data_IF_224940580807
#
_entry.id   IF_224940580807
#
_cell.length_a   1.000
_cell.length_b   1.000
_cell.length_c   1.000
_cell.angle_alpha   90.00
_cell.angle_beta   90.00
_cell.angle_gamma   90.00
#
_symmetry.space_group_name_H-M   'P 1'
#
loop_
_entity.id
_entity.type
_entity.pdbx_description
1 polymer ?
#
# COMPACT_ATOMS: atom_id res chain seq x y z
N UNK A 1 42.37 0.85 -1.70
CA UNK A 1 41.74 -0.22 -0.51
C UNK A 1 40.73 0.40 0.66
N UNK A 2 40.81 1.92 0.47
CA UNK A 2 39.91 2.93 1.48
C UNK A 2 38.78 3.54 1.08
N UNK A 3 39.15 3.64 -0.36
CA UNK A 3 37.47 4.33 -1.19
C UNK A 3 36.32 3.34 -0.88
N UNK A 4 36.37 1.74 -0.77
CA UNK A 4 35.65 0.80 -1.18
C UNK A 4 34.66 0.82 0.16
N UNK A 5 34.68 1.13 0.67
CA UNK A 5 34.46 1.00 2.98
C UNK A 5 33.39 2.22 2.39
N UNK A 6 33.95 2.93 2.01
CA UNK A 6 32.81 4.81 2.54
C UNK A 6 31.57 4.43 1.43
N UNK A 7 31.40 3.79 0.49
CA UNK A 7 29.86 2.93 0.02
C UNK A 7 29.20 2.03 0.50
N UNK A 8 29.59 1.40 1.61
CA UNK A 8 28.95 0.17 2.67
C UNK A 8 28.37 0.68 3.41
N UNK A 9 28.07 2.03 3.67
CA UNK A 9 27.30 2.47 4.77
C UNK A 9 26.66 3.80 4.61
N UNK A 10 25.72 3.38 3.78
CA UNK A 10 24.61 3.91 3.35
C UNK A 10 23.59 3.37 4.53
N UNK A 11 23.61 3.67 5.72
CA UNK A 11 23.06 3.09 6.83
C UNK A 11 21.53 2.99 6.70
N UNK A 12 20.83 2.26 6.07
CA UNK A 12 19.06 1.76 5.57
C UNK A 12 18.57 1.51 7.22
N UNK A 13 19.22 1.00 8.08
CA UNK A 13 18.94 0.30 9.37
C UNK A 13 18.02 1.48 9.94
N UNK A 14 18.05 2.77 9.85
CA UNK A 14 16.79 3.62 10.29
C UNK A 14 15.25 3.62 9.80
N UNK A 15 15.46 3.43 8.41
CA UNK A 15 14.42 2.92 7.74
C UNK A 15 13.53 1.25 8.20
N UNK A 16 14.15 0.63 8.46
CA UNK A 16 13.79 -0.49 8.73
C UNK A 16 13.30 -0.68 9.98
N UNK A 17 14.03 0.41 11.08
CA UNK A 17 13.57 0.45 12.15
C UNK A 17 12.08 1.36 12.59
N UNK A 18 12.27 2.30 11.49
CA UNK A 18 10.71 3.40 11.67
C UNK A 18 9.87 2.56 11.19
N UNK A 19 9.87 1.42 10.06
CA UNK A 19 9.02 0.91 9.54
C UNK A 19 8.48 -0.51 10.45
N UNK A 20 9.52 -1.25 11.45
CA UNK A 20 8.71 -1.88 12.66
C UNK A 20 8.40 -1.04 13.50
N UNK A 21 8.77 0.00 13.85
CA UNK A 21 7.75 0.75 15.02
C UNK A 21 6.41 1.30 14.69
N UNK A 22 6.30 1.57 13.53
CA UNK A 22 4.58 1.96 12.31
C UNK A 22 3.95 0.84 12.78
N UNK A 23 4.81 -0.37 12.25
CA UNK A 23 3.55 -1.98 12.04
C UNK A 23 3.57 -2.41 13.43
N UNK A 24 4.17 -2.29 14.44
CA UNK A 24 3.81 -2.43 15.72
C UNK A 24 2.73 -1.86 16.53
N UNK A 25 3.16 -0.72 16.14
CA UNK A 25 2.47 0.32 16.57
C UNK A 25 0.77 0.58 15.88
N UNK A 26 0.22 0.39 14.59
CA UNK A 26 -0.83 -0.14 14.11
C UNK A 26 -1.37 -1.41 14.76
N UNK A 27 -0.42 -2.60 14.71
CA UNK A 27 -0.68 -3.94 15.56
C UNK A 27 -1.39 -3.99 16.55
N UNK A 28 -0.63 -3.57 17.70
CA UNK A 28 -0.98 -2.88 18.82
C UNK A 28 -2.30 -2.21 19.14
N UNK A 29 -2.35 -0.92 18.41
CA UNK A 29 -4.05 -0.24 18.32
C UNK A 29 -4.87 -1.51 17.99
N UNK A 30 -4.61 -2.23 16.96
CA UNK A 30 -5.60 -3.32 16.23
C UNK A 30 -5.81 -4.26 18.02
N UNK A 31 -4.78 -4.53 17.88
CA UNK A 31 -4.98 -5.59 18.98
C UNK A 31 -5.72 -5.18 19.84
N UNK A 32 -5.59 -3.78 20.49
CA UNK A 32 -6.42 -3.58 22.01
C UNK A 32 -7.82 -2.79 21.02
N UNK A 33 -8.44 -2.43 20.27
CA UNK A 33 -9.46 -2.25 19.50
C UNK A 33 -10.34 -3.47 19.45
N UNK A 34 -9.75 -4.35 19.66
CA UNK A 34 -10.89 -5.77 19.54
C UNK A 34 -10.23 -6.65 21.22
N UNK A 35 -9.54 -6.26 21.76
CA UNK A 35 -9.56 -6.18 23.26
C UNK A 35 -10.62 -5.62 24.44
N UNK A 36 -10.47 -4.19 24.13
CA UNK A 36 -11.51 -3.25 24.48
C UNK A 36 -12.64 -3.11 23.99
N UNK A 37 -12.90 -3.60 22.39
CA UNK A 37 -14.20 -3.38 21.90
C UNK A 37 -15.16 -4.60 22.73
N UNK A 38 -16.68 -4.26 22.88
CA UNK A 38 -18.05 -5.23 23.15
C UNK A 38 -18.09 -5.70 22.09
N UNK A 39 -17.98 -6.95 22.01
CA UNK A 39 -18.94 -7.67 20.69
C UNK A 39 -19.51 -8.02 21.07
N UNK A 40 -20.89 -7.46 19.78
CA UNK A 40 -21.89 -8.18 19.74
C UNK A 40 -22.64 -8.91 18.80
N UNK A 41 -22.65 -10.32 18.89
CA UNK A 41 -22.94 -11.42 17.86
C UNK A 41 -24.38 -11.57 17.99
N UNK A 42 -24.90 -10.14 17.55
CA UNK A 42 -26.37 -10.47 16.71
C UNK A 42 -26.16 -10.49 15.37
N UNK A 43 -27.24 -11.67 14.94
CA UNK A 43 -27.49 -11.94 13.36
C UNK A 43 -27.14 -10.28 12.36
N UNK A 44 -28.15 -9.20 12.54
CA UNK A 44 -28.16 -8.32 11.84
C UNK A 44 -26.71 -7.92 11.72
N UNK A 45 -25.83 -7.50 12.91
CA UNK A 45 -24.70 -6.91 12.78
C UNK A 45 -23.15 -7.75 11.65
N UNK A 46 -23.92 -8.81 11.22
CA UNK A 46 -22.87 -9.53 10.48
C UNK A 46 -23.44 -9.72 9.13
N UNK A 47 -24.57 -9.22 8.84
CA UNK A 47 -25.01 -8.68 7.57
C UNK A 47 -24.43 -8.06 6.64
N UNK A 48 -24.92 -7.88 5.13
CA UNK A 48 -24.01 -6.66 4.49
C UNK A 48 -25.42 -5.42 4.91
N UNK A 49 -24.76 -4.07 5.07
CA UNK A 49 -25.72 -2.94 5.37
C UNK A 49 -26.09 -2.70 3.92
N UNK A 50 -27.29 -2.74 4.33
CA UNK A 50 -28.12 -2.85 2.63
C UNK A 50 -29.84 -1.90 3.51
N UNK A 51 -29.51 -1.06 4.78
CA UNK A 51 -30.79 -0.46 5.32
C UNK A 51 -31.86 -1.11 5.56
N UNK A 52 -31.43 -2.72 6.39
CA UNK A 52 -32.70 -3.54 6.10
C UNK A 52 -33.15 -4.43 5.51
N UNK A 53 -33.21 -4.23 4.55
CA UNK A 53 -32.83 -5.02 2.89
C UNK A 53 -31.82 -6.32 3.02
N UNK A 54 -32.46 -7.74 2.89
CA UNK A 54 -31.56 -8.64 3.16
C UNK A 54 -31.25 -8.63 1.80
N UNK A 55 -29.51 -8.74 1.45
CA UNK A 55 -28.55 -8.77 -0.04
C UNK A 55 -29.18 -9.90 -0.72
N UNK A 56 -29.92 -9.40 -2.19
CA UNK A 56 -30.55 -10.05 -2.80
C UNK A 56 -29.48 -10.27 -4.28
N UNK A 57 -29.18 -11.61 -4.39
CA UNK A 57 -28.12 -11.74 -5.65
C UNK A 57 -26.61 -11.81 -5.62
N UNK A 58 -25.72 -11.43 -5.98
CA UNK A 58 -24.22 -11.91 -6.38
C UNK A 58 -23.98 -10.38 -6.57
N UNK A 59 -22.84 -10.15 -5.75
CA UNK A 59 -22.19 -9.01 -6.03
C UNK A 59 -21.07 -8.18 -6.90
N UNK A 60 -21.11 -9.43 -7.56
CA UNK A 60 -20.05 -9.51 -9.14
C UNK A 60 -21.44 -8.95 -9.90
N UNK A 61 -21.06 -7.63 -9.84
CA UNK A 61 -20.82 -6.73 -10.83
C UNK A 61 -19.36 -6.48 -11.79
N UNK A 62 -19.96 -6.53 -13.17
CA UNK A 62 -18.87 -6.17 -14.15
C UNK A 62 -18.50 -4.61 -13.59
N UNK A 63 -17.54 -4.34 -12.90
CA UNK A 63 -17.16 -2.86 -12.68
C UNK A 63 -16.87 -2.26 -14.61
N UNK A 64 -17.06 -0.95 -14.45
CA UNK A 64 -16.99 -0.93 -15.75
C UNK A 64 -15.61 -1.03 -16.34
N UNK A 65 -15.05 -0.64 -17.47
CA UNK A 65 -13.30 -0.85 -17.76
C UNK A 65 -12.98 0.16 -17.93
N UNK A 66 -13.57 1.63 -17.46
CA UNK A 66 -12.81 2.55 -17.31
C UNK A 66 -11.72 2.62 -15.84
N UNK A 67 -11.84 1.30 -14.57
CA UNK A 67 -11.15 1.49 -13.97
C UNK A 67 -10.05 0.79 -14.23
N UNK A 68 -10.24 -0.32 -15.50
CA UNK A 68 -8.66 -0.95 -16.41
C UNK A 68 -7.61 -0.20 -17.03
N UNK A 69 -8.67 0.64 -17.80
CA UNK A 69 -7.89 1.69 -18.57
C UNK A 69 -6.89 3.11 -17.18
N UNK A 70 -7.33 3.42 -16.15
CA UNK A 70 -7.09 3.91 -15.64
C UNK A 70 -5.65 3.13 -14.71
N UNK A 71 -5.68 1.57 -14.32
CA UNK A 71 -4.78 1.34 -13.52
C UNK A 71 -3.95 0.97 -15.07
N UNK A 72 -4.01 0.56 -16.08
CA UNK A 72 -3.27 0.83 -17.50
C UNK A 72 -2.29 1.62 -17.48
N UNK A 73 -3.22 3.00 -17.62
CA UNK A 73 -2.64 4.14 -17.63
C UNK A 73 -1.08 4.41 -16.91
N UNK A 74 -1.68 4.02 -15.34
CA UNK A 74 -0.56 4.28 -14.72
C UNK A 74 0.94 3.78 -14.22
N UNK A 75 0.35 2.18 -14.30
CA UNK A 75 1.35 1.48 -14.37
C UNK A 75 2.32 1.78 -15.96
N UNK A 76 2.00 2.24 -16.86
CA UNK A 76 2.83 3.22 -18.11
C UNK A 76 3.13 4.16 -17.21
N UNK A 77 2.66 4.79 -17.30
CA UNK A 77 3.05 6.19 -16.76
C UNK A 77 4.75 6.25 -15.37
N UNK A 78 3.90 5.61 -14.91
CA UNK A 78 4.88 4.87 -13.78
C UNK A 78 6.29 4.33 -14.37
N UNK A 79 6.60 3.74 -15.46
CA UNK A 79 7.48 2.74 -16.11
C UNK A 79 8.13 4.13 -17.07
N UNK A 80 7.28 5.02 -17.96
CA UNK A 80 7.64 6.09 -17.99
C UNK A 80 8.67 7.05 -17.27
N UNK A 81 8.01 7.60 -16.25
CA UNK A 81 8.85 8.40 -15.42
C UNK A 81 9.71 7.78 -14.76
N UNK A 82 10.16 5.89 -14.38
CA UNK A 82 11.60 5.48 -14.31
C UNK A 82 12.49 5.71 -15.53
N UNK A 83 12.10 5.70 -16.50
CA UNK A 83 13.30 5.69 -17.75
C UNK A 83 13.53 7.47 -17.71
N UNK A 84 12.59 8.28 -17.76
CA UNK A 84 12.95 9.79 -18.00
C UNK A 84 13.99 10.10 -16.46
N UNK A 85 13.91 9.65 -14.85
CA UNK A 85 14.58 9.60 -13.73
C UNK A 85 15.81 9.03 -14.21
N UNK A 86 15.94 7.87 -15.02
CA UNK A 86 17.29 7.19 -15.23
C UNK A 86 17.91 8.00 -15.95
N UNK A 87 17.59 8.72 -17.26
CA UNK A 87 18.08 9.58 -18.59
C UNK A 87 17.88 11.00 -17.24
N UNK A 88 17.79 11.86 -16.62
CA UNK A 88 18.35 12.49 -16.34
C UNK A 88 19.31 12.59 -15.21
N UNK A 89 19.34 11.40 -14.26
CA UNK A 89 20.45 10.98 -13.32
C UNK A 89 21.68 10.69 -14.36
N UNK A 90 21.75 9.98 -15.35
CA UNK A 90 22.87 9.82 -16.46
C UNK A 90 23.29 10.83 -17.66
N UNK A 91 22.76 12.04 -17.43
CA UNK A 91 22.67 13.33 -18.66
C UNK A 91 24.39 13.68 -18.22
N UNK A 92 24.77 13.89 -17.33
CA UNK A 92 26.01 14.46 -16.89
C UNK A 92 27.29 13.37 -18.07
N UNK A 93 27.34 12.25 -18.02
CA UNK A 93 28.15 10.86 -18.84
C UNK A 93 27.98 10.65 -19.79
N UNK A 94 27.05 11.38 -20.57
CA UNK A 94 26.36 11.33 -22.37
C UNK A 94 26.70 12.51 -22.61
N UNK A 95 27.06 13.74 -22.07
CA UNK A 95 26.82 15.33 -22.52
C UNK A 95 28.59 15.66 -22.66
#
# INVERSE_FOLDING_TARGET
>A
MVQENALQNESYWPILAYAAIVLVAVTAILILSYLLGQRHAEKATGEVFESGIMPTGSARLHFSSDFYLIAMFFVIFDLETAFIVAWAIGYEEAG
#
